data_IF_128575656095
#
_entry.id   IF_128575656095
#
_cell.length_a   1.000
_cell.length_b   1.000
_cell.length_c   1.000
_cell.angle_alpha   90.00
_cell.angle_beta   90.00
_cell.angle_gamma   90.00
#
_symmetry.space_group_name_H-M   'P 1'
#
loop_
_entity.id
_entity.type
_entity.pdbx_description
1 polymer ?
#
# COMPACT_ATOMS: atom_id res chain seq x y z
N UNK A 1 -17.82 0.95 7.02
CA UNK A 1 -16.18 1.20 6.50
C UNK A 1 -15.13 2.42 5.93
N UNK A 2 -14.50 2.78 6.40
CA UNK A 2 -13.60 4.36 6.41
C UNK A 2 -12.55 3.53 5.20
N UNK A 3 -12.37 4.05 4.48
CA UNK A 3 -11.11 3.48 3.33
C UNK A 3 -10.81 4.89 2.49
N UNK A 4 -9.19 5.26 2.50
CA UNK A 4 -8.83 6.34 1.73
C UNK A 4 -7.96 5.39 1.04
N UNK A 5 -7.53 6.23 -0.19
CA UNK A 5 -6.67 6.39 -0.76
C UNK A 5 -5.82 7.21 -1.47
N UNK A 6 -4.21 6.92 -2.03
CA UNK A 6 -3.48 7.80 -1.95
C UNK A 6 -2.96 7.62 -3.22
N UNK A 7 -2.71 8.69 -4.01
CA UNK A 7 -1.65 8.30 -5.39
C UNK A 7 -0.19 9.07 -5.40
N UNK A 8 0.35 8.05 -5.90
CA UNK A 8 2.12 8.63 -5.55
C UNK A 8 2.22 8.26 -7.01
N UNK A 9 3.10 9.23 -7.54
CA UNK A 9 3.86 9.36 -8.91
C UNK A 9 5.02 8.30 -8.70
N UNK A 10 5.93 7.42 -9.00
CA UNK A 10 6.79 6.82 -9.04
C UNK A 10 7.53 6.96 -10.71
N UNK A 11 7.97 7.84 -11.02
CA UNK A 11 8.21 7.90 -12.48
C UNK A 11 9.78 7.12 -12.82
N UNK A 12 9.44 6.82 -13.63
CA UNK A 12 10.60 5.96 -14.19
C UNK A 12 10.75 4.51 -14.01
N UNK A 13 9.45 4.22 -12.96
CA UNK A 13 9.52 3.17 -12.07
C UNK A 13 8.74 2.01 -13.39
N UNK A 14 9.21 0.24 -13.65
CA UNK A 14 7.86 -0.20 -13.91
C UNK A 14 7.09 -0.82 -12.73
N UNK A 15 5.77 -1.32 -13.73
CA UNK A 15 4.30 -2.11 -12.48
C UNK A 15 4.85 -3.25 -12.18
N UNK A 16 6.36 -3.85 -12.64
CA UNK A 16 7.04 -4.91 -11.91
C UNK A 16 7.90 -4.61 -11.31
N UNK A 17 8.38 -3.34 -11.25
CA UNK A 17 9.81 -3.36 -10.09
C UNK A 17 8.69 -2.49 -8.62
N UNK A 18 7.49 -1.80 -9.19
CA UNK A 18 6.82 -1.51 -7.65
C UNK A 18 5.97 -2.65 -7.44
N UNK A 19 5.54 -3.54 -8.17
CA UNK A 19 5.17 -4.64 -6.93
C UNK A 19 5.61 -5.42 -6.34
N UNK A 20 6.97 -5.63 -6.96
CA UNK A 20 8.04 -6.35 -5.92
C UNK A 20 8.14 -5.79 -4.84
N UNK A 21 8.65 -4.35 -5.22
CA UNK A 21 9.19 -3.13 -3.88
C UNK A 21 7.56 -3.36 -3.01
N UNK A 22 6.39 -3.47 -3.52
CA UNK A 22 5.39 -3.33 -2.62
C UNK A 22 5.18 -4.87 -1.76
N UNK A 23 5.57 -6.18 -2.24
CA UNK A 23 5.70 -7.47 -1.26
C UNK A 23 6.45 -6.80 0.02
N UNK A 24 7.46 -5.87 -0.06
CA UNK A 24 8.55 -5.83 1.22
C UNK A 24 8.05 -4.33 1.75
N UNK A 25 7.12 -3.03 1.19
CA UNK A 25 7.07 -2.29 1.38
C UNK A 25 5.54 -2.45 2.55
N UNK A 26 4.86 -3.07 2.25
CA UNK A 26 3.58 -3.59 3.09
C UNK A 26 4.07 -4.03 4.53
N UNK A 27 4.82 -5.43 4.35
CA UNK A 27 5.41 -5.52 5.74
C UNK A 27 6.40 -4.64 6.55
N UNK A 28 7.03 -3.87 6.26
CA UNK A 28 7.89 -2.89 6.85
C UNK A 28 6.58 -1.23 7.28
N UNK A 29 5.64 -1.34 6.79
CA UNK A 29 4.34 -0.47 7.34
C UNK A 29 3.75 -1.14 8.55
N UNK A 30 4.16 -2.69 8.66
CA UNK A 30 2.87 -2.79 9.80
C UNK A 30 1.79 -3.77 9.06
N UNK A 31 1.72 -3.95 7.76
CA UNK A 31 0.84 -4.95 7.18
C UNK A 31 1.45 -5.96 6.36
N UNK A 32 0.74 -7.61 6.87
CA UNK A 32 1.45 -8.77 6.34
C UNK A 32 0.59 -8.99 4.67
N UNK A 33 1.24 -9.40 4.12
CA UNK A 33 0.96 -9.62 2.65
C UNK A 33 -0.49 -10.59 2.69
N UNK A 34 -1.02 -10.27 2.23
CA UNK A 34 -2.33 -11.26 2.68
C UNK A 34 -2.35 -12.29 0.87
N UNK A 35 -2.33 -11.59 -0.09
CA UNK A 35 -2.66 -11.75 -1.45
C UNK A 35 -1.60 -11.23 -2.38
N UNK A 36 -1.26 -12.10 -3.60
CA UNK A 36 -0.82 -11.13 -4.48
C UNK A 36 -1.64 -11.86 -5.85
N UNK A 37 -1.99 -10.19 -6.90
CA UNK A 37 -2.81 -9.93 -7.80
C UNK A 37 -2.02 -9.36 -8.86
N UNK A 38 -1.38 -10.71 -9.47
CA UNK A 38 -0.04 -10.29 -10.53
C UNK A 38 -0.63 -9.68 -11.98
N UNK A 39 -1.73 -10.15 -12.32
CA UNK A 39 -2.21 -9.47 -13.28
C UNK A 39 -2.65 -8.44 -13.44
N UNK A 40 -2.62 -7.85 -12.05
CA UNK A 40 -3.39 -6.21 -11.85
C UNK A 40 -2.03 -5.20 -10.77
N UNK A 41 -0.78 -6.09 -11.01
CA UNK A 41 -0.06 -5.53 -10.22
C UNK A 41 -0.18 -4.71 -8.60
N UNK A 42 -0.92 -5.74 -8.27
CA UNK A 42 -1.30 -5.31 -6.86
C UNK A 42 -1.31 -6.43 -5.64
N UNK A 43 -0.79 -5.87 -4.75
CA UNK A 43 -0.57 -6.54 -3.62
C UNK A 43 -1.39 -5.93 -2.56
N UNK A 44 -2.21 -7.30 -1.95
CA UNK A 44 -3.07 -7.02 -0.56
C UNK A 44 -2.37 -7.38 0.84
N UNK A 45 -2.75 -6.51 1.51
CA UNK A 45 -1.94 -6.33 2.83
C UNK A 45 -3.05 -6.79 4.03
N UNK A 46 -3.27 -7.15 5.08
CA UNK A 46 -4.14 -7.32 6.33
C UNK A 46 -2.96 -6.71 7.49
N UNK A 47 -3.30 -5.61 8.43
CA UNK A 47 -2.59 -5.29 9.30
C UNK A 47 -3.95 -5.03 10.67
N UNK A 48 -2.99 -4.38 11.54
CA UNK A 48 -3.80 -3.66 12.50
C UNK A 48 -3.66 -2.01 12.71
N UNK A 49 -4.75 -1.13 13.00
CA UNK A 49 -3.88 0.48 13.35
C UNK A 49 -5.01 0.40 14.44
N UNK A 50 -4.17 1.06 15.91
CA UNK A 50 -4.77 1.00 16.78
C UNK A 50 -5.62 -0.06 17.11
N UNK A 51 -5.12 -1.41 17.44
CA UNK A 51 -5.34 -2.77 17.54
C UNK A 51 -6.90 -3.25 17.12
N UNK A 52 -7.27 -2.43 16.05
CA UNK A 52 -8.31 -2.71 14.97
C UNK A 52 -8.30 -3.61 13.94
N UNK A 53 -8.74 -3.97 13.40
CA UNK A 53 -8.41 -4.37 11.35
C UNK A 53 -8.60 -3.83 10.63
N UNK A 54 -7.65 -3.46 9.74
CA UNK A 54 -6.91 -2.66 8.81
C UNK A 54 -6.46 -3.61 7.48
N UNK A 55 -7.05 -2.88 6.11
CA UNK A 55 -6.86 -3.72 4.97
C UNK A 55 -5.71 -2.76 4.30
N UNK A 56 -5.02 -3.04 4.08
CA UNK A 56 -3.50 -1.92 3.37
C UNK A 56 -3.20 -2.67 1.93
N UNK A 57 -3.54 -2.17 0.51
CA UNK A 57 -3.64 -2.53 -0.78
C UNK A 57 -2.39 -1.60 -1.83
N UNK A 58 -1.82 -2.07 -2.43
CA UNK A 58 -0.71 -1.31 -3.21
C UNK A 58 -1.05 -2.05 -4.67
N UNK A 59 -1.70 -0.81 -5.56
CA UNK A 59 -1.77 -1.28 -6.98
C UNK A 59 -0.59 -0.29 -7.69
N UNK A 60 -0.01 -0.97 -8.26
CA UNK A 60 0.84 -0.40 -9.56
C UNK A 60 0.12 -0.12 -11.13
N UNK A 61 0.24 1.06 -11.44
CA UNK A 61 0.06 1.16 -12.50
C UNK A 61 0.82 1.56 -13.57
N UNK A 62 0.40 1.63 -15.10
CA UNK A 62 1.31 2.13 -16.11
C UNK A 62 1.58 3.17 -15.83
N UNK A 63 2.96 3.75 -16.73
CA UNK A 63 3.37 4.79 -16.71
C UNK A 63 4.21 5.31 -14.75
N UNK A 64 3.96 5.03 -14.16
CA UNK A 64 4.36 4.62 -12.79
C UNK A 64 3.77 5.39 -11.68
N UNK A 65 2.31 5.47 -12.29
CA UNK A 65 1.09 6.07 -11.22
C UNK A 65 0.90 4.51 -10.19
N UNK A 66 1.16 4.99 -8.67
CA UNK A 66 0.97 3.93 -7.87
C UNK A 66 -0.45 4.55 -6.61
N UNK A 67 -1.40 3.38 -6.67
CA UNK A 67 -2.41 3.66 -6.12
C UNK A 67 -2.29 2.62 -4.46
N UNK A 68 -2.35 3.67 -3.59
CA UNK A 68 -1.87 2.75 -1.65
C UNK A 68 -3.61 3.18 -1.02
N UNK A 69 -4.29 2.06 -1.33
CA UNK A 69 -5.12 1.85 -0.33
C UNK A 69 -5.44 1.48 1.10
N UNK A 70 -5.74 2.59 2.12
CA UNK A 70 -6.05 1.74 3.20
C UNK A 70 -7.32 2.10 4.09
N UNK A 71 -7.89 0.75 4.75
CA UNK A 71 -8.90 0.83 5.47
C UNK A 71 -9.16 0.37 6.48
N UNK A 72 -10.35 0.38 7.03
CA UNK A 72 -10.73 -0.71 8.39
C UNK A 72 -11.87 0.37 8.79
N UNK A 73 -12.98 0.01 9.82
CA UNK A 73 -13.81 -0.21 10.46
C UNK A 73 -13.38 0.42 11.67
N UNK A 74 -14.03 1.54 12.21
CA UNK A 74 -14.09 2.05 13.36
C UNK A 74 -12.70 2.83 13.33
N UNK A 75 -11.68 2.76 12.36
CA UNK A 75 -10.55 3.47 12.48
C UNK A 75 -10.63 5.09 11.85
N UNK A 76 -10.05 6.12 12.53
CA UNK A 76 -10.15 7.65 12.20
C UNK A 76 -9.33 7.83 10.45
N UNK A 77 -9.73 8.75 9.56
CA UNK A 77 -9.41 9.11 8.42
C UNK A 77 -7.87 9.84 8.62
N UNK A 78 -7.41 9.99 9.98
CA UNK A 78 -6.19 10.50 10.31
C UNK A 78 -4.81 9.43 10.47
N UNK A 79 -5.91 8.32 10.65
CA UNK A 79 -4.82 7.33 11.31
C UNK A 79 -4.75 6.26 9.93
N UNK A 80 -5.94 6.25 9.31
CA UNK A 80 -5.96 5.85 7.86
C UNK A 80 -4.40 6.13 7.11
N UNK A 81 -4.58 8.01 7.14
CA UNK A 81 -3.37 8.67 6.29
C UNK A 81 -2.00 8.26 6.94
N UNK A 82 -1.85 8.35 7.76
CA UNK A 82 -0.64 8.06 8.75
C UNK A 82 -0.31 6.64 8.35
N UNK A 83 -1.20 5.59 7.92
CA UNK A 83 -0.44 4.27 7.74
C UNK A 83 -0.48 4.28 5.94
N UNK A 84 -1.28 4.88 5.34
CA UNK A 84 -1.27 4.91 3.91
C UNK A 84 0.08 5.75 3.82
N UNK A 85 0.60 7.07 4.55
CA UNK A 85 2.13 7.50 4.70
C UNK A 85 3.20 6.49 4.97
N UNK A 86 2.96 5.87 5.29
CA UNK A 86 4.21 4.99 6.23
C UNK A 86 4.53 3.77 5.05
N UNK A 87 3.12 3.34 4.02
CA UNK A 87 3.19 2.64 3.35
C UNK A 87 4.25 3.20 1.64
N UNK A 88 4.02 4.64 1.86
CA UNK A 88 4.54 5.41 0.62
C UNK A 88 5.83 5.21 0.70
N UNK A 89 6.08 5.78 2.18
CA UNK A 89 7.60 6.18 2.50
C UNK A 89 8.21 4.77 1.84
N UNK A 90 7.93 3.65 2.43
CA UNK A 90 8.49 2.51 2.37
C UNK A 90 8.50 2.00 1.30
N UNK A 91 7.87 2.05 0.41
CA UNK A 91 7.53 1.98 -1.11
C UNK A 91 8.93 2.65 -2.14
N UNK A 92 9.06 3.55 -1.57
CA UNK A 92 9.95 5.09 -1.81
C UNK A 92 11.08 4.62 -1.33
N UNK A 93 11.64 3.95 -0.43
CA UNK A 93 13.04 3.59 0.08
C UNK A 93 13.40 2.26 -0.47
N UNK A 94 12.05 1.29 -1.33
CA UNK A 94 12.48 -0.17 -1.92
C UNK A 94 12.61 -0.16 -3.14
N UNK A 95 11.83 0.64 -3.93
CA UNK A 95 11.89 0.99 -5.09
C UNK A 95 13.31 1.34 -5.65
N UNK A 96 13.64 0.25 -6.52
CA UNK A 96 15.42 1.04 -6.71
C UNK A 96 15.38 1.63 -8.07
#
# INVERSE_FOLDING_TARGET
MANIVENVMLAGKSTSDVFEAAKVALPKAGFEVWKLRDIAWMVLGKGKINDLPADGNVMAMPGGLVNVSVGGEGISDADLRAAAQKIIAALKETVK
#
